data_IF_313691572602
#
_entry.id   IF_313691572602
#
_cell.length_a   1.000
_cell.length_b   1.000
_cell.length_c   1.000
_cell.angle_alpha   90.00
_cell.angle_beta   90.00
_cell.angle_gamma   90.00
#
_symmetry.space_group_name_H-M   'P 1'
#
loop_
_entity.id
_entity.type
_entity.pdbx_description
1 polymer ?
#
# COMPACT_ATOMS: atom_id res chain seq x y z
N UNK A 1 17.24 21.71 2.59
CA UNK A 1 16.25 20.70 1.35
C UNK A 1 16.36 21.21 0.31
N UNK A 2 15.90 22.21 -0.16
CA UNK A 2 16.26 23.10 -1.51
C UNK A 2 17.95 22.56 -2.46
N UNK A 3 18.40 23.00 -1.17
CA UNK A 3 19.98 23.00 -1.82
C UNK A 3 20.82 21.34 -1.96
N UNK A 4 19.91 20.28 -1.60
CA UNK A 4 20.37 19.49 -1.28
C UNK A 4 20.44 18.75 -2.79
N UNK A 5 18.19 18.59 -2.88
CA UNK A 5 18.15 18.16 -4.22
C UNK A 5 18.39 18.81 -5.52
N UNK A 6 18.89 19.68 -5.54
CA UNK A 6 19.42 20.77 -6.62
C UNK A 6 20.64 20.20 -6.77
N UNK A 7 21.15 19.94 -5.91
CA UNK A 7 22.99 19.23 -6.13
C UNK A 7 23.11 18.02 -6.73
N UNK A 8 21.56 16.91 -5.90
CA UNK A 8 21.82 15.77 -6.68
C UNK A 8 21.02 15.81 -8.13
N UNK A 9 19.96 16.68 -8.11
CA UNK A 9 19.60 16.71 -9.44
C UNK A 9 20.61 17.18 -10.71
N UNK A 10 21.37 18.09 -10.57
CA UNK A 10 22.77 18.61 -10.78
C UNK A 10 23.88 17.17 -11.34
N UNK A 11 23.94 16.32 -10.68
CA UNK A 11 24.49 15.27 -10.51
C UNK A 11 24.02 14.01 -11.62
N UNK A 12 22.96 14.28 -11.78
CA UNK A 12 21.98 13.17 -12.89
C UNK A 12 21.10 12.03 -11.86
N UNK A 13 20.45 12.74 -10.55
CA UNK A 13 19.97 11.64 -10.25
C UNK A 13 18.54 12.23 -10.39
N UNK A 14 17.30 11.22 -10.63
CA UNK A 14 16.17 11.39 -10.13
C UNK A 14 15.39 11.90 -9.19
N UNK A 15 14.66 13.00 -8.89
CA UNK A 15 14.44 13.33 -7.84
C UNK A 15 12.82 13.35 -7.99
N UNK A 16 12.19 12.63 -7.08
CA UNK A 16 10.51 12.78 -6.47
C UNK A 16 10.45 13.07 -5.37
N UNK A 17 9.42 14.52 -5.29
CA UNK A 17 9.24 15.30 -3.79
C UNK A 17 7.72 14.81 -3.30
N UNK A 18 7.49 14.66 -2.36
CA UNK A 18 5.83 14.43 -1.10
C UNK A 18 6.31 15.76 -0.71
N UNK A 19 5.39 17.22 -1.30
CA UNK A 19 5.40 18.49 -0.42
C UNK A 19 4.62 18.49 -0.14
N UNK A 20 4.47 19.27 1.47
CA UNK A 20 2.96 19.83 2.15
C UNK A 20 3.57 21.06 2.50
N UNK A 21 3.35 22.19 1.62
CA UNK A 21 3.87 23.68 2.20
C UNK A 21 4.55 24.45 1.11
N UNK A 22 4.08 24.11 -0.07
CA UNK A 22 4.59 25.11 -1.23
C UNK A 22 5.70 25.09 -1.42
N UNK A 23 7.10 24.28 -0.89
CA UNK A 23 7.99 25.22 -0.87
C UNK A 23 8.93 24.40 -1.69
N UNK A 24 8.40 24.28 -2.99
CA UNK A 24 9.73 23.22 -3.22
C UNK A 24 8.89 23.78 -5.47
N UNK A 25 8.14 24.69 -4.87
CA UNK A 25 7.54 25.38 -6.51
C UNK A 25 8.54 25.65 -7.72
N UNK A 26 9.27 26.77 -6.61
CA UNK A 26 9.98 28.00 -7.51
C UNK A 26 11.12 27.12 -7.96
N UNK A 27 11.48 25.73 -7.25
CA UNK A 27 12.76 25.27 -7.70
C UNK A 27 12.58 24.36 -8.55
N UNK A 28 11.26 23.57 -8.67
CA UNK A 28 10.88 22.86 -9.46
C UNK A 28 10.87 23.74 -10.78
N UNK A 29 10.15 24.50 -11.01
CA UNK A 29 10.32 25.21 -12.22
C UNK A 29 11.78 25.98 -12.93
N UNK A 30 12.80 26.06 -11.76
CA UNK A 30 14.12 26.77 -12.21
C UNK A 30 14.84 25.44 -12.97
N UNK A 31 14.04 24.42 -12.49
CA UNK A 31 14.59 23.14 -12.92
C UNK A 31 14.25 22.45 -14.46
N UNK A 32 12.84 23.08 -14.64
CA UNK A 32 12.26 22.63 -15.42
C UNK A 32 11.67 21.04 -15.24
N UNK A 33 11.49 21.11 -14.05
CA UNK A 33 10.87 19.77 -13.43
C UNK A 33 9.28 20.13 -13.75
N UNK A 34 8.33 18.45 -13.14
CA UNK A 34 6.78 18.72 -12.84
C UNK A 34 6.51 18.73 -11.74
N UNK A 35 5.54 19.96 -11.47
CA UNK A 35 5.07 20.37 -10.30
C UNK A 35 3.38 20.01 -10.51
N UNK A 36 3.44 18.84 -9.65
CA UNK A 36 2.13 18.31 -9.60
C UNK A 36 0.61 18.73 -7.95
N UNK A 37 -0.23 19.58 -8.21
CA UNK A 37 -1.07 19.52 -6.45
C UNK A 37 -1.97 18.99 -6.93
N UNK A 38 -2.64 18.51 -6.11
CA UNK A 38 -3.94 17.78 -5.33
C UNK A 38 -4.65 19.06 -5.13
N UNK A 39 -5.61 18.91 -6.47
CA UNK A 39 -7.25 19.31 -5.93
C UNK A 39 -8.44 18.88 -6.46
N UNK A 40 -9.44 18.42 -6.13
CA UNK A 40 -10.70 17.79 -5.99
C UNK A 40 -10.82 18.10 -7.76
N UNK A 41 -10.80 19.03 -8.44
CA UNK A 41 -11.12 18.68 -10.30
C UNK A 41 -10.13 18.53 -10.18
N UNK A 42 -8.70 18.13 -10.31
CA UNK A 42 -7.54 17.19 -10.78
C UNK A 42 -6.92 16.49 -9.61
N UNK A 43 -7.35 15.31 -9.89
CA UNK A 43 -6.88 14.77 -8.25
C UNK A 43 -5.59 13.78 -8.47
N UNK A 44 -4.60 13.61 -8.04
CA UNK A 44 -3.44 13.00 -8.42
C UNK A 44 -3.72 11.34 -8.50
N UNK A 45 -4.29 10.64 -9.73
CA UNK A 45 -5.03 9.46 -10.02
C UNK A 45 -3.48 8.37 -10.77
N UNK A 46 -3.93 7.19 -10.67
CA UNK A 46 -3.51 6.11 -11.17
C UNK A 46 -4.21 5.10 -11.00
N UNK A 47 -3.83 3.96 -11.95
CA UNK A 47 -4.49 2.37 -11.71
C UNK A 47 -3.46 1.62 -10.93
N UNK A 48 -3.00 1.32 -9.56
CA UNK A 48 -2.21 0.78 -9.07
C UNK A 48 -2.67 -1.18 -9.27
N UNK A 49 -3.70 -1.65 -9.86
CA UNK A 49 -4.33 -2.89 -9.98
C UNK A 49 -3.76 -3.21 -11.58
N UNK A 50 -3.39 -2.12 -12.57
CA UNK A 50 -3.05 -2.47 -13.58
C UNK A 50 -1.77 -2.80 -13.99
N UNK A 51 -0.90 -4.51 -13.85
CA UNK A 51 -0.05 -4.28 -13.83
C UNK A 51 0.31 -6.08 -15.18
N UNK A 52 1.80 -5.85 -15.56
CA UNK A 52 1.66 -6.93 -16.27
C UNK A 52 2.44 -8.20 -15.16
N UNK A 53 2.39 -9.57 -15.64
CA UNK A 53 2.59 -10.93 -15.04
C UNK A 53 4.18 -10.78 -14.44
N UNK A 54 4.70 -9.91 -14.49
CA UNK A 54 6.70 -10.12 -14.18
C UNK A 54 6.70 -9.09 -13.16
N UNK A 55 5.25 -8.02 -13.10
CA UNK A 55 5.52 -6.83 -11.79
C UNK A 55 3.91 -7.63 -10.63
N UNK A 56 3.74 -8.90 -11.06
CA UNK A 56 2.87 -9.15 -10.36
C UNK A 56 4.01 -10.05 -8.94
N UNK A 57 4.49 -9.98 -7.75
CA UNK A 57 5.29 -10.05 -6.66
C UNK A 57 4.75 -9.53 -5.39
N UNK A 58 5.43 -10.18 -4.60
CA UNK A 58 5.15 -10.48 -3.31
C UNK A 58 4.83 -8.82 -2.55
N UNK A 59 5.66 -7.57 -2.99
CA UNK A 59 6.03 -6.57 -3.15
C UNK A 59 5.09 -5.76 -3.68
N UNK A 60 4.18 -5.99 -5.05
CA UNK A 60 3.15 -5.62 -5.42
C UNK A 60 2.50 -5.88 -5.07
N UNK A 61 2.00 -7.18 -4.00
CA UNK A 61 0.88 -7.86 -3.38
C UNK A 61 0.50 -7.50 -2.33
N UNK A 62 1.66 -7.12 -1.18
CA UNK A 62 1.76 -6.62 -0.44
C UNK A 62 1.31 -4.88 -0.33
N UNK A 63 1.72 -4.26 -1.44
CA UNK A 63 1.01 -2.52 -1.62
C UNK A 63 -0.54 -2.31 -1.95
N UNK A 64 -1.17 -3.73 -2.61
CA UNK A 64 -1.96 -3.99 -2.98
C UNK A 64 -3.16 -4.40 -1.52
N UNK A 65 -2.24 -5.08 -1.14
CA UNK A 65 -2.77 -5.28 0.29
C UNK A 65 -3.36 -4.21 1.29
N UNK A 66 -2.33 -3.28 1.47
CA UNK A 66 -1.73 -2.36 2.25
C UNK A 66 -3.11 -1.27 1.64
N UNK A 67 -3.32 -0.67 0.76
CA UNK A 67 -3.84 -0.10 -0.52
C UNK A 67 -5.44 -0.39 -0.34
N UNK A 68 -6.01 -1.91 0.00
CA UNK A 68 -7.45 -2.18 0.27
C UNK A 68 -7.77 -2.34 1.68
N UNK A 69 -6.81 -2.77 2.43
CA UNK A 69 -6.97 -2.31 4.22
C UNK A 69 -7.33 -1.07 4.69
N UNK A 70 -6.42 0.11 3.84
CA UNK A 70 -6.32 1.40 4.43
C UNK A 70 -7.47 1.76 4.28
N UNK A 71 -8.25 1.61 2.67
CA UNK A 71 -9.86 2.05 2.40
C UNK A 71 -10.43 1.66 3.25
N UNK A 72 -10.57 0.00 3.46
CA UNK A 72 -11.90 -0.63 4.39
C UNK A 72 -11.29 -0.10 5.63
N UNK A 73 -10.34 0.23 6.02
CA UNK A 73 -10.53 0.11 7.79
C UNK A 73 -9.75 1.32 8.15
N UNK A 74 -9.37 2.18 7.24
CA UNK A 74 -8.91 3.24 7.66
C UNK A 74 -6.94 3.67 8.10
N UNK A 75 -6.82 4.91 8.17
CA UNK A 75 -5.53 4.59 8.79
C UNK A 75 -5.10 4.48 10.09
N UNK A 76 -6.13 4.37 10.74
CA UNK A 76 -5.63 4.40 12.16
C UNK A 76 -7.27 3.00 12.83
N UNK A 77 -7.63 2.30 11.81
CA UNK A 77 -8.00 0.77 11.69
C UNK A 77 -7.14 -0.18 12.32
N UNK A 78 -7.80 -1.07 13.14
CA UNK A 78 -7.17 -2.45 13.25
C UNK A 78 -7.09 -3.40 12.24
N UNK A 79 -6.28 -4.12 11.71
CA UNK A 79 -6.23 -4.92 11.20
C UNK A 79 -6.08 -6.79 11.57
N UNK A 80 -7.01 -7.47 11.48
CA UNK A 80 -6.88 -8.76 11.82
C UNK A 80 -6.49 -9.70 10.96
N UNK A 81 -5.37 -10.76 11.88
CA UNK A 81 -4.63 -11.97 10.70
C UNK A 81 -5.51 -12.41 9.91
N UNK A 82 -7.05 -12.46 10.12
CA UNK A 82 -8.05 -13.22 9.24
C UNK A 82 -8.32 -12.25 8.13
N UNK A 83 -8.33 -10.80 8.22
CA UNK A 83 -8.52 -9.83 7.27
C UNK A 83 -7.60 -9.69 6.50
N UNK A 84 -6.54 -9.45 7.20
CA UNK A 84 -4.97 -9.32 6.53
C UNK A 84 -4.84 -10.64 5.35
N UNK A 85 -4.99 -11.73 5.73
CA UNK A 85 -4.63 -12.98 4.87
C UNK A 85 -6.01 -13.56 3.69
N UNK A 86 -7.19 -12.37 4.30
CA UNK A 86 -8.47 -12.70 3.27
C UNK A 86 -8.05 -11.63 2.00
N UNK A 87 -7.65 -10.53 2.66
CA UNK A 87 -7.00 -9.26 1.24
C UNK A 87 -5.78 -9.85 0.56
N UNK A 88 -4.96 -10.65 1.37
CA UNK A 88 -4.13 -11.49 0.31
C UNK A 88 -4.60 -12.56 -0.69
N UNK A 89 -5.25 -13.15 -0.16
CA UNK A 89 -5.95 -14.49 -1.16
C UNK A 89 -6.85 -13.51 -2.12
N UNK A 90 -7.91 -12.59 -1.59
CA UNK A 90 -8.67 -12.18 -3.21
C UNK A 90 -7.78 -11.23 -3.95
N UNK A 91 -7.00 -10.67 -3.50
CA UNK A 91 -5.80 -9.86 -4.39
C UNK A 91 -5.21 -11.19 -5.84
N UNK A 92 -4.81 -11.96 -4.99
CA UNK A 92 -3.94 -13.28 -5.43
C UNK A 92 -4.94 -14.43 -6.71
N UNK A 93 -6.40 -14.29 -6.10
CA UNK A 93 -7.10 -15.04 -7.09
C UNK A 93 -7.67 -13.97 -8.37
N UNK A 94 -7.71 -12.92 -7.91
CA UNK A 94 -8.09 -11.87 -8.75
C UNK A 94 -7.03 -11.85 -10.06
N UNK A 95 -5.71 -12.18 -9.92
CA UNK A 95 -5.07 -11.82 -10.53
C UNK A 95 -4.97 -13.18 -11.23
N UNK A 96 -5.03 -14.20 -10.59
CA UNK A 96 -5.02 -15.54 -11.49
C UNK A 96 -6.22 -15.84 -12.37
N UNK A 97 -6.90 -15.26 -11.87
CA UNK A 97 -8.86 -15.38 -12.56
C UNK A 97 -8.36 -14.30 -13.87
N UNK A 98 -7.20 -13.24 -13.92
CA UNK A 98 -7.28 -12.41 -14.82
C UNK A 98 -6.18 -13.12 -16.10
N UNK A 99 -5.16 -13.49 -15.21
CA UNK A 99 -3.52 -14.45 -16.35
C UNK A 99 -4.37 -15.76 -16.65
N UNK A 100 -4.96 -16.69 -15.69
CA UNK A 100 -4.67 -17.79 -16.28
C UNK A 100 -5.82 -18.35 -16.14
N UNK A 101 -7.38 -17.85 -16.00
CA UNK A 101 -8.33 -17.95 -16.20
C UNK A 101 -8.54 -19.17 -15.52
N UNK A 102 -9.77 -19.60 -14.70
CA UNK A 102 -10.15 -20.98 -13.78
C UNK A 102 -11.39 -21.82 -14.55
N UNK A 103 -10.26 -22.89 -15.19
CA UNK A 103 -11.39 -23.74 -16.50
C UNK A 103 -12.05 -25.02 -15.57
N UNK A 104 -11.56 -25.13 -14.10
CA UNK A 104 -12.56 -26.18 -13.29
C UNK A 104 -10.96 -26.67 -12.24
N UNK A 105 -11.57 -27.03 -11.22
CA UNK A 105 -10.67 -28.10 -10.83
C UNK A 105 -10.25 -29.29 -11.58
N UNK A 106 -9.41 -29.41 -10.70
CA UNK A 106 -8.07 -30.64 -11.66
C UNK A 106 -8.92 -31.91 -10.51
N UNK A 107 -8.72 -33.27 -10.98
CA UNK A 107 -9.29 -33.94 -9.56
C UNK A 107 -8.45 -34.34 -8.30
N UNK A 108 -7.33 -33.93 -8.64
CA UNK A 108 -6.72 -33.78 -6.96
C UNK A 108 -7.22 -32.71 -6.15
N UNK A 109 -7.64 -31.74 -6.97
CA UNK A 109 -8.12 -30.39 -6.08
C UNK A 109 -9.30 -30.65 -5.34
N UNK A 110 -10.30 -31.28 -6.49
CA UNK A 110 -11.54 -31.97 -6.26
C UNK A 110 -11.59 -32.69 -4.78
N UNK A 111 -10.35 -33.39 -5.29
CA UNK A 111 -10.47 -34.62 -4.20
C UNK A 111 -9.89 -33.72 -2.74
N UNK A 112 -9.24 -32.64 -2.40
CA UNK A 112 -8.40 -32.12 -1.62
C UNK A 112 -9.42 -31.60 -0.92
N UNK A 113 -10.79 -30.82 -1.87
CA UNK A 113 -11.76 -29.71 -1.66
C UNK A 113 -12.60 -30.93 -0.67
N UNK A 114 -13.10 -32.20 -1.41
CA UNK A 114 -14.10 -33.33 -0.47
C UNK A 114 -12.99 -33.53 0.82
N UNK A 115 -11.85 -34.50 0.81
CA UNK A 115 -11.46 -34.66 2.07
C UNK A 115 -11.42 -33.39 3.05
N UNK A 116 -11.75 -32.05 2.69
CA UNK A 116 -11.74 -30.94 3.87
C UNK A 116 -13.24 -31.19 4.34
N UNK A 117 -14.28 -30.89 3.16
CA UNK A 117 -15.37 -30.64 3.56
C UNK A 117 -16.31 -31.70 4.62
N UNK A 118 -15.85 -33.20 3.87
CA UNK A 118 -16.07 -34.59 5.44
C UNK A 118 -15.17 -34.08 6.76
N UNK A 119 -14.46 -33.38 6.51
CA UNK A 119 -13.80 -32.99 8.06
C UNK A 119 -14.54 -31.93 8.80
N UNK A 120 -14.68 -30.93 8.07
CA UNK A 120 -15.84 -30.03 8.75
C UNK A 120 -16.90 -30.72 8.99
N UNK A 121 -17.83 -31.02 8.06
CA UNK A 121 -19.07 -31.88 8.43
C UNK A 121 -18.80 -32.80 10.34
N UNK A 122 -17.72 -33.15 10.51
CA UNK A 122 -17.44 -34.51 11.34
C UNK A 122 -17.51 -33.72 12.39
N UNK A 123 -16.99 -32.10 12.27
CA UNK A 123 -16.35 -31.43 13.46
C UNK A 123 -17.76 -30.75 13.64
N UNK A 124 -18.69 -30.58 13.12
CA UNK A 124 -19.96 -29.82 13.21
C UNK A 124 -20.97 -30.89 13.55
N UNK A 125 -20.69 -32.34 14.09
CA UNK A 125 -21.63 -32.98 14.51
C UNK A 125 -22.41 -33.34 14.10
N UNK A 126 -21.98 -33.71 12.87
CA UNK A 126 -22.86 -33.99 11.75
C UNK A 126 -24.22 -34.67 11.84
N UNK A 127 -25.13 -34.22 10.81
CA UNK A 127 -26.75 -35.19 10.90
C UNK A 127 -26.41 -36.54 11.28
N UNK A 128 -26.73 -37.30 12.29
CA UNK A 128 -27.15 -38.62 12.77
C UNK A 128 -27.48 -39.33 11.96
N UNK A 129 -29.05 -38.67 11.35
CA UNK A 129 -29.87 -39.26 10.56
C UNK A 129 -29.37 -39.58 8.92
N UNK A 130 -28.32 -38.90 8.27
CA UNK A 130 -27.81 -38.73 6.82
C UNK A 130 -26.95 -40.11 6.89
N UNK A 131 -26.97 -41.02 5.67
CA UNK A 131 -26.39 -42.13 5.31
C UNK A 131 -25.13 -41.38 4.60
N UNK A 132 -24.11 -42.29 4.45
CA UNK A 132 -22.66 -41.79 3.84
C UNK A 132 -22.78 -41.89 2.19
N UNK A 133 -23.34 -42.25 2.12
CA UNK A 133 -23.80 -41.79 0.40
C UNK A 133 -24.80 -40.55 -0.11
N UNK A 134 -25.36 -40.46 0.90
CA UNK A 134 -26.00 -39.33 0.76
C UNK A 134 -25.08 -37.80 1.07
N UNK A 135 -24.79 -38.04 2.18
CA UNK A 135 -23.32 -37.35 2.69
C UNK A 135 -22.27 -37.04 1.54
N UNK A 136 -21.99 -38.04 0.56
CA UNK A 136 -20.97 -37.61 -0.19
C UNK A 136 -21.46 -37.11 -1.42
N UNK A 137 -22.75 -37.04 -1.73
CA UNK A 137 -23.89 -36.73 -2.53
C UNK A 137 -23.85 -35.28 -2.11
N UNK A 138 -24.35 -34.97 -1.09
CA UNK A 138 -23.99 -33.48 -0.70
C UNK A 138 -23.25 -32.84 -0.78
N UNK A 139 -21.88 -33.27 -0.53
CA UNK A 139 -20.62 -32.61 -0.71
C UNK A 139 -20.11 -32.59 -2.01
N UNK A 140 -20.40 -33.68 -3.24
CA UNK A 140 -20.37 -33.21 -4.22
C UNK A 140 -21.15 -31.92 -4.64
N UNK A 141 -22.09 -31.92 -4.70
CA UNK A 141 -23.65 -30.56 -4.81
C UNK A 141 -22.55 -29.37 -4.45
N UNK A 142 -21.75 -29.21 -3.27
CA UNK A 142 -21.07 -28.30 -2.69
C UNK A 142 -19.82 -28.06 -3.56
N UNK A 143 -18.95 -29.18 -4.12
CA UNK A 143 -18.03 -28.98 -4.85
C UNK A 143 -18.90 -28.15 -6.20
N UNK A 144 -19.66 -29.18 -6.90
CA UNK A 144 -19.97 -28.60 -8.24
C UNK A 144 -20.13 -27.09 -7.76
N UNK A 145 -21.40 -26.13 -6.80
CA UNK A 145 -21.69 -24.73 -6.69
C UNK A 145 -20.27 -24.22 -6.40
N UNK A 146 -19.05 -24.70 -5.65
CA UNK A 146 -17.92 -23.68 -5.79
C UNK A 146 -17.32 -23.59 -6.98
N UNK A 147 -16.99 -24.75 -7.86
CA UNK A 147 -16.25 -25.01 -8.51
C UNK A 147 -17.22 -23.89 -9.67
N UNK A 148 -18.78 -23.98 -9.68
CA UNK A 148 -19.80 -23.08 -10.84
C UNK A 148 -19.19 -21.71 -10.27
N UNK A 149 -19.61 -20.97 -9.12
CA UNK A 149 -18.99 -19.66 -8.61
C UNK A 149 -18.10 -19.33 -9.15
N UNK A 150 -16.51 -20.01 -8.61
CA UNK A 150 -15.59 -19.85 -9.59
C UNK A 150 -15.39 -19.55 -11.21
N UNK A 151 -16.28 -20.59 -12.29
CA UNK A 151 -16.05 -19.69 -13.35
C UNK A 151 -17.11 -18.93 -13.71
N UNK A 152 -17.79 -18.59 -12.64
CA UNK A 152 -18.80 -17.30 -13.06
C UNK A 152 -18.01 -15.85 -12.96
N UNK A 153 -16.80 -16.08 -12.07
CA UNK A 153 -15.76 -14.68 -11.73
C UNK A 153 -15.30 -14.83 -13.01
N UNK A 154 -15.52 -13.24 -13.69
CA UNK A 154 -14.41 -12.91 -15.06
C UNK A 154 -14.08 -11.44 -14.22
N UNK A 155 -12.41 -11.66 -15.06
CA UNK A 155 -11.84 -10.03 -15.31
C UNK A 155 -11.15 -10.04 -16.20
N UNK A 156 -12.20 -8.77 -17.14
CA UNK A 156 -11.76 -8.55 -18.19
C UNK A 156 -10.81 -7.66 -18.19
N UNK A 157 -10.60 -6.50 -17.00
CA UNK A 157 -9.41 -5.85 -17.55
C UNK A 157 -8.56 -5.59 -15.72
N UNK A 158 -7.71 -4.70 -15.59
CA UNK A 158 -6.94 -4.79 -14.16
C UNK A 158 -7.54 -2.95 -14.29
N UNK A 159 -8.25 -3.08 -12.95
CA UNK A 159 -8.16 -2.29 -12.45
C UNK A 159 -8.78 -2.04 -11.41
N UNK A 160 -9.53 -0.96 -9.89
CA UNK A 160 -10.23 -1.05 -8.97
C UNK A 160 -11.43 -1.50 -8.98
N UNK A 161 -12.04 -0.41 -10.02
CA UNK A 161 -13.40 -0.83 -10.42
C UNK A 161 -13.75 -2.94 -10.45
N UNK A 162 -12.54 -3.73 -11.55
CA UNK A 162 -13.23 -4.64 -11.60
C UNK A 162 -12.72 -5.78 -10.17
N UNK A 163 -11.46 -5.09 -9.53
CA UNK A 163 -11.13 -5.64 -8.11
C UNK A 163 -12.68 -5.74 -7.24
N UNK A 164 -13.02 -4.13 -7.21
CA UNK A 164 -14.28 -3.95 -6.31
C UNK A 164 -15.56 -5.22 -6.93
N UNK A 165 -15.51 -5.29 -8.46
CA UNK A 165 -16.83 -6.52 -8.60
C UNK A 165 -16.30 -7.81 -8.06
N UNK A 166 -15.24 -8.19 -9.15
CA UNK A 166 -14.59 -9.14 -8.33
C UNK A 166 -14.66 -9.91 -6.70
N UNK A 167 -13.81 -8.99 -6.06
CA UNK A 167 -13.90 -9.17 -4.03
C UNK A 167 -15.50 -9.27 -3.66
N UNK A 168 -16.42 -8.35 -4.50
CA UNK A 168 -17.50 -8.44 -3.28
C UNK A 168 -18.57 -9.53 -3.72
N UNK A 169 -17.73 -10.81 -5.25
CA UNK A 169 -17.90 -11.30 -5.14
C UNK A 169 -17.53 -12.93 -4.45
N UNK A 170 -16.51 -12.66 -4.23
CA UNK A 170 -15.28 -13.16 -3.65
C UNK A 170 -15.32 -13.77 -2.06
N UNK A 171 -15.32 -12.40 -1.68
CA UNK A 171 -14.59 -12.46 -0.30
C UNK A 171 -16.15 -13.07 0.40
N UNK A 172 -17.81 -13.40 0.06
CA UNK A 172 -18.67 -13.75 0.75
C UNK A 172 -17.94 -15.12 0.51
N UNK A 173 -18.24 -15.89 -0.61
CA UNK A 173 -17.69 -16.64 -0.81
C UNK A 173 -16.84 -18.01 -0.29
N UNK A 174 -15.53 -17.13 -0.07
CA UNK A 174 -14.24 -17.24 0.80
C UNK A 174 -14.48 -17.71 2.33
N UNK A 175 -15.82 -16.86 2.60
CA UNK A 175 -16.13 -16.57 4.17
C UNK A 175 -16.95 -17.95 4.28
N UNK A 176 -17.64 -18.28 3.54
CA UNK A 176 -18.77 -19.32 3.51
C UNK A 176 -17.63 -21.02 3.42
N UNK A 177 -16.57 -20.82 2.20
CA UNK A 177 -16.47 -22.26 2.04
C UNK A 177 -15.19 -22.64 3.27
N UNK A 178 -14.67 -21.58 3.67
CA UNK A 178 -13.46 -21.48 4.86
C UNK A 178 -14.80 -21.52 6.50
N UNK A 179 -15.97 -21.17 6.56
CA UNK A 179 -16.55 -20.95 7.88
C UNK A 179 -15.70 -19.75 8.32
N UNK A 180 -15.24 -18.83 7.77
CA UNK A 180 -15.08 -17.38 8.69
C UNK A 180 -16.07 -16.67 8.73
N UNK A 181 -15.71 -16.19 10.11
CA UNK A 181 -16.94 -15.31 10.78
C UNK A 181 -16.17 -13.84 10.98
N UNK A 182 -17.20 -13.20 11.72
CA UNK A 182 -16.74 -11.64 12.18
C UNK A 182 -16.05 -10.68 10.69
N UNK A 183 -16.43 -11.40 9.53
CA UNK A 183 -15.86 -10.42 8.95
C UNK A 183 -16.83 -9.14 8.66
N UNK A 184 -16.41 -7.87 8.74
CA UNK A 184 -17.59 -7.13 8.39
C UNK A 184 -17.68 -6.64 6.98
N UNK A 185 -18.01 -7.32 5.67
CA UNK A 185 -18.27 -7.40 4.64
C UNK A 185 -18.59 -6.17 4.14
N UNK A 186 -20.05 -5.80 5.42
CA UNK A 186 -21.09 -4.70 4.77
C UNK A 186 -20.42 -3.24 4.52
N UNK A 187 -19.46 -3.26 6.04
CA UNK A 187 -18.34 -2.07 5.69
C UNK A 187 -17.44 -1.92 4.54
N UNK A 188 -16.98 -3.24 4.78
CA UNK A 188 -15.65 -3.67 3.02
C UNK A 188 -16.66 -2.86 1.66
N UNK A 189 -18.00 -3.07 1.85
CA UNK A 189 -18.56 -2.97 0.39
C UNK A 189 -18.72 -1.36 -0.12
N UNK A 190 -18.52 -1.08 1.43
CA UNK A 190 -19.63 0.65 1.97
C UNK A 190 -18.15 1.17 1.04
N UNK A 191 -17.28 0.77 1.84
CA UNK A 191 -16.26 1.73 2.43
C UNK A 191 -15.53 1.71 0.67
N UNK A 192 -15.21 0.59 -0.16
CA UNK A 192 -15.12 0.21 -1.33
C UNK A 192 -15.53 0.66 -2.56
N UNK A 193 -17.02 0.81 -2.38
CA UNK A 193 -17.88 1.98 -3.23
C UNK A 193 -17.65 3.30 -3.64
N UNK A 194 -16.67 4.04 -2.77
CA UNK A 194 -16.71 5.59 -2.76
C UNK A 194 -15.63 5.55 -3.72
N UNK A 195 -14.97 4.44 -4.21
CA UNK A 195 -13.63 4.63 -5.39
C UNK A 195 -14.14 3.63 -6.35
N UNK A 196 -15.17 3.18 -6.34
CA UNK A 196 -15.96 2.21 -7.64
C UNK A 196 -16.72 3.04 -8.84
N UNK A 197 -16.82 2.85 -9.52
CA UNK A 197 -17.65 3.85 -10.44
C UNK A 197 -18.77 4.73 -10.40
N UNK A 198 -19.15 5.80 -10.18
CA UNK A 198 -19.67 6.49 -9.38
C UNK A 198 -19.94 7.45 -8.04
N UNK A 199 -18.78 6.73 -7.48
CA UNK A 199 -18.69 7.11 -6.01
C UNK A 199 -17.59 8.89 -6.23
N UNK A 200 -17.58 9.30 -5.16
CA UNK A 200 -16.67 10.98 -5.41
C UNK A 200 -15.00 10.47 -5.53
N UNK A 201 -14.33 9.35 -5.33
CA UNK A 201 -13.37 9.07 -5.50
C UNK A 201 -12.85 7.99 -7.26
N UNK A 202 -13.87 8.22 -7.24
CA UNK A 202 -13.66 6.78 -8.75
C UNK A 202 -12.21 7.06 -9.69
N UNK A 203 -12.17 8.51 -10.12
CA UNK A 203 -11.04 8.50 -10.93
C UNK A 203 -9.30 8.30 -10.15
N UNK A 204 -9.38 8.61 -8.69
CA UNK A 204 -8.38 8.36 -8.13
C UNK A 204 -7.39 6.74 -8.45
N UNK A 205 -8.05 5.97 -8.57
CA UNK A 205 -7.74 4.37 -8.19
C UNK A 205 -7.50 3.75 -9.58
N UNK A 206 -8.52 4.56 -11.01
CA UNK A 206 -8.95 3.54 -12.08
C UNK A 206 -8.26 4.44 -13.40
N UNK A 207 -7.53 5.66 -13.13
CA UNK A 207 -7.50 6.58 -13.81
C UNK A 207 -5.67 5.91 -14.57
N UNK A 208 -4.98 5.94 -15.56
CA UNK A 208 -3.48 5.95 -15.58
C UNK A 208 -2.89 7.23 -15.69
N UNK A 209 -1.71 6.87 -14.47
CA UNK A 209 -1.04 8.10 -14.14
C UNK A 209 -0.40 8.54 -15.53
N UNK A 210 -0.13 10.09 -16.06
CA UNK A 210 0.47 10.28 -16.76
C UNK A 210 2.24 9.69 -17.29
N UNK A 211 2.01 8.89 -18.16
CA UNK A 211 3.20 8.39 -18.40
C UNK A 211 4.56 9.07 -18.64
N UNK A 212 4.27 10.35 -19.02
CA UNK A 212 5.48 11.31 -19.17
C UNK A 212 6.51 11.59 -17.86
N UNK A 213 5.55 11.09 -16.77
CA UNK A 213 5.69 11.04 -15.10
C UNK A 213 7.67 10.77 -14.54
N UNK A 214 7.20 9.03 -15.63
CA UNK A 214 8.54 8.14 -15.52
C UNK A 214 9.55 8.95 -16.21
N UNK A 215 9.52 9.53 -17.43
CA UNK A 215 10.70 10.45 -18.04
C UNK A 215 11.19 11.60 -17.58
N UNK A 216 10.63 12.23 -16.55
CA UNK A 216 10.55 13.33 -15.50
C UNK A 216 11.98 13.15 -14.51
N UNK A 217 12.28 14.18 -14.46
CA UNK A 217 13.94 13.85 -13.63
C UNK A 217 13.62 14.50 -12.53
N UNK A 218 12.71 15.77 -12.39
CA UNK A 218 12.33 16.37 -11.19
C UNK A 218 10.92 16.47 -11.12
N UNK A 219 10.42 15.62 -10.16
CA UNK A 219 9.15 15.84 -9.90
C UNK A 219 8.47 16.29 -8.29
N UNK A 220 7.75 16.84 -8.34
CA UNK A 220 7.08 17.83 -6.87
C UNK A 220 5.38 17.13 -6.77
N UNK A 221 5.42 16.51 -5.99
CA UNK A 221 3.82 16.12 -5.61
C UNK A 221 3.29 17.00 -4.32
N UNK A 222 2.74 18.16 -4.11
CA UNK A 222 2.09 18.83 -3.49
C UNK A 222 0.24 18.30 -3.04
N UNK A 223 0.75 18.01 -2.08
CA UNK A 223 -0.41 17.57 -0.85
C UNK A 223 -0.87 18.17 -0.09
N UNK A 224 -0.61 19.41 0.29
CA UNK A 224 -1.10 20.35 1.41
C UNK A 224 -2.29 20.51 1.89
N UNK A 225 -2.91 20.33 0.48
CA UNK A 225 -5.07 20.80 0.52
C UNK A 225 -5.41 19.73 1.22
N UNK A 226 -4.62 18.54 1.34
CA UNK A 226 -5.39 17.23 1.59
C UNK A 226 -4.77 16.46 2.58
N UNK A 227 -4.06 17.34 3.67
CA UNK A 227 -3.02 16.88 4.70
C UNK A 227 -3.63 16.62 5.94
N UNK A 228 -5.40 17.36 6.42
CA UNK A 228 -5.88 16.75 7.08
C UNK A 228 -7.21 15.78 6.89
N UNK A 229 -7.20 15.20 5.65
CA UNK A 229 -8.01 14.30 5.61
C UNK A 229 -7.46 13.20 5.60
N UNK A 230 -8.19 12.34 6.27
CA UNK A 230 -7.72 10.93 6.82
C UNK A 230 -7.31 9.72 6.08
N UNK A 231 -8.26 10.32 5.02
CA UNK A 231 -8.13 8.55 3.79
C UNK A 231 -7.85 9.42 2.71
N UNK A 232 -8.05 10.24 1.84
CA UNK A 232 -6.62 10.70 0.94
C UNK A 232 -5.66 11.11 0.90
N UNK A 233 -4.89 11.79 2.32
CA UNK A 233 -3.61 11.87 2.67
C UNK A 233 -2.72 10.60 2.63
N UNK A 234 -3.05 9.73 3.41
CA UNK A 234 -2.42 8.91 3.29
C UNK A 234 -2.87 7.67 2.10
N UNK A 235 -3.58 7.79 1.05
CA UNK A 235 -3.78 7.40 0.19
C UNK A 235 -3.09 7.69 -1.28
N UNK A 236 -2.84 9.05 -1.36
CA UNK A 236 -2.44 9.64 -2.30
C UNK A 236 -0.52 9.72 -2.22
N UNK A 237 -0.18 9.32 -0.69
CA UNK A 237 1.02 9.33 -0.50
C UNK A 237 1.41 8.07 -0.88
N UNK A 238 0.68 6.86 -0.18
CA UNK A 238 1.14 5.50 -1.16
C UNK A 238 1.18 5.46 -2.57
N UNK A 239 -0.07 6.18 -3.53
CA UNK A 239 0.06 6.13 -4.75
C UNK A 239 1.66 6.76 -5.14
N UNK A 240 1.98 7.85 -4.56
CA UNK A 240 3.41 8.81 -5.04
C UNK A 240 4.41 8.01 -4.62
N UNK A 241 4.21 6.92 -3.74
CA UNK A 241 5.64 6.04 -3.14
C UNK A 241 5.33 4.69 -4.16
N UNK A 242 4.48 4.47 -4.77
CA UNK A 242 3.77 2.78 -6.24
C UNK A 242 4.89 3.67 -7.62
N UNK A 243 4.44 5.09 -7.59
CA UNK A 243 5.25 6.20 -8.88
C UNK A 243 6.81 5.51 -8.53
N UNK A 244 7.20 6.59 -7.08
CA UNK A 244 8.55 6.31 -7.06
C UNK A 244 9.45 4.36 -7.32
N UNK A 245 8.67 3.62 -6.54
CA UNK A 245 8.96 1.97 -6.97
C UNK A 245 8.40 1.65 -8.67
N UNK A 246 7.89 2.17 -9.06
CA UNK A 246 7.86 1.56 -10.52
C UNK A 246 9.56 2.73 -11.30
N UNK A 247 9.24 3.72 -10.99
CA UNK A 247 10.48 4.45 -11.47
C UNK A 247 11.44 3.79 -11.10
N UNK A 248 11.74 3.15 -9.96
CA UNK A 248 13.53 2.62 -9.52
C UNK A 248 13.35 1.54 -10.37
N UNK A 249 12.45 0.65 -11.12
CA UNK A 249 12.51 -0.67 -11.86
C UNK A 249 13.06 -0.32 -13.07
N UNK A 250 12.14 1.56 -13.47
CA UNK A 250 12.69 1.20 -14.81
C UNK A 250 13.56 1.92 -15.36
N UNK A 251 14.22 3.13 -14.39
CA UNK A 251 15.61 4.04 -14.82
C UNK A 251 16.66 3.37 -14.39
N UNK A 252 17.70 3.12 -14.69
CA UNK A 252 18.79 2.91 -14.03
C UNK A 252 19.91 3.61 -13.85
N UNK A 253 19.42 5.53 -13.61
CA UNK A 253 20.57 5.82 -12.88
C UNK A 253 20.02 6.49 -11.29
N UNK A 254 20.55 7.15 -10.64
CA UNK A 254 20.93 7.36 -9.38
C UNK A 254 19.02 7.86 -9.54
N UNK A 255 18.39 7.63 -7.75
CA UNK A 255 17.07 8.10 -7.43
C UNK A 255 16.98 8.55 -6.38
N UNK A 256 16.19 9.35 -6.24
CA UNK A 256 16.02 10.03 -4.17
C UNK A 256 14.10 10.25 -4.00
N UNK A 257 13.94 9.47 -3.21
CA UNK A 257 12.33 10.14 -2.83
C UNK A 257 12.31 10.83 -1.72
N UNK A 258 11.97 12.15 -1.65
CA UNK A 258 11.83 13.04 -0.50
C UNK A 258 10.61 13.14 0.34
N UNK A 259 10.46 12.46 1.44
CA UNK A 259 8.97 12.94 2.04
C UNK A 259 8.91 14.05 2.99
N UNK A 260 8.63 14.90 2.50
CA UNK A 260 8.57 16.25 3.79
C UNK A 260 7.19 16.17 4.41
N UNK A 261 7.15 16.31 5.86
CA UNK A 261 5.81 16.24 6.63
C UNK A 261 4.68 15.26 6.18
N UNK A 262 4.50 14.87 5.05
CA UNK A 262 3.71 13.59 4.92
C UNK A 262 4.35 12.44 5.76
N UNK A 263 5.43 12.46 6.77
CA UNK A 263 5.26 11.12 7.08
C UNK A 263 4.58 10.40 7.94
N UNK A 264 3.86 12.02 8.53
CA UNK A 264 2.19 11.27 8.87
C UNK A 264 1.39 10.33 8.38
N UNK A 265 1.34 10.84 7.45
CA UNK A 265 0.69 10.05 6.68
C UNK A 265 0.71 8.51 6.83
N UNK A 266 2.19 7.88 6.98
CA UNK A 266 2.59 6.52 6.95
C UNK A 266 3.12 6.21 7.68
N UNK A 267 2.33 7.02 9.13
CA UNK A 267 3.18 6.98 10.46
C UNK A 267 2.01 5.63 10.87
N UNK A 268 1.21 5.30 10.50
CA UNK A 268 0.16 3.80 10.77
C UNK A 268 0.89 2.50 11.06
N UNK A 269 0.55 1.53 11.77
CA UNK A 269 1.12 0.26 11.90
C UNK A 269 1.19 -0.18 10.22
N UNK A 270 0.10 -0.29 9.74
CA UNK A 270 0.31 -0.83 8.34
C UNK A 270 1.02 -0.29 7.72
N UNK A 271 0.98 1.22 7.27
CA UNK A 271 1.97 1.73 6.26
C UNK A 271 3.51 1.56 6.93
N UNK A 272 3.82 1.79 8.23
CA UNK A 272 5.27 1.73 8.54
C UNK A 272 5.99 0.40 7.73
N UNK A 273 5.15 -0.66 8.02
CA UNK A 273 5.84 -1.90 7.40
C UNK A 273 5.95 -1.70 5.51
N UNK A 274 5.40 -0.90 4.73
CA UNK A 274 5.59 -0.61 3.39
C UNK A 274 6.62 0.80 2.99
N UNK A 275 7.01 1.33 4.28
CA UNK A 275 8.30 2.40 4.43
C UNK A 275 9.61 1.74 4.38
N UNK A 276 9.39 0.73 5.49
CA UNK A 276 10.76 0.32 6.04
C UNK A 276 10.80 -1.13 4.91
N UNK A 277 9.96 -1.33 3.98
CA UNK A 277 10.15 -2.18 2.75
C UNK A 277 10.75 -1.38 1.62
N UNK A 278 9.98 -0.31 1.12
CA UNK A 278 10.68 0.79 0.25
C UNK A 278 11.94 0.99 0.78
N UNK A 279 12.54 1.20 2.44
CA UNK A 279 14.20 1.73 2.29
C UNK A 279 14.68 0.57 2.11
N UNK A 280 14.55 -0.21 2.19
CA UNK A 280 15.29 -1.50 1.86
C UNK A 280 15.71 -2.15 0.39
N UNK A 281 14.44 -1.99 -0.20
CA UNK A 281 14.63 -1.89 -1.70
C UNK A 281 14.95 -0.87 -2.71
N UNK A 282 14.59 0.28 -1.99
CA UNK A 282 15.63 1.59 -2.50
C UNK A 282 17.09 1.55 -2.90
N UNK A 283 18.24 0.80 -1.59
CA UNK A 283 19.38 0.31 -1.88
C UNK A 283 19.55 -0.42 -2.92
N UNK A 284 18.98 -1.72 -3.61
CA UNK A 284 18.86 -2.03 -4.48
C UNK A 284 18.64 -1.63 -5.78
N UNK A 285 18.47 -0.62 -5.96
CA UNK A 285 17.74 0.10 -7.08
C UNK A 285 18.78 1.78 -7.05
N UNK A 286 19.78 1.29 -7.22
CA UNK A 286 20.91 3.00 -6.63
C UNK A 286 19.91 3.84 -6.03
N UNK A 287 18.44 3.89 -5.12
CA UNK A 287 17.89 4.98 -5.25
C UNK A 287 17.88 5.83 -3.35
N UNK A 288 17.99 6.52 -2.79
CA UNK A 288 17.39 6.94 -1.83
C UNK A 288 16.14 7.10 -1.00
N UNK A 289 15.61 7.19 0.22
CA UNK A 289 14.46 7.62 0.50
C UNK A 289 15.03 8.50 1.68
N UNK A 290 14.51 10.07 1.71
CA UNK A 290 14.31 10.52 2.67
C UNK A 290 13.25 11.39 3.49
N UNK A 291 13.58 11.30 4.63
CA UNK A 291 12.27 12.25 5.39
C UNK A 291 12.64 13.25 5.84
N UNK A 292 11.61 13.97 5.72
CA UNK A 292 11.90 15.97 6.43
C UNK A 292 11.28 16.15 7.15
N UNK A 293 11.72 16.32 8.46
CA UNK A 293 10.11 16.49 9.43
C UNK A 293 10.73 17.95 10.53
N UNK A 294 10.16 18.86 10.98
CA UNK A 294 10.49 19.93 11.48
C UNK A 294 10.17 19.17 13.53
N UNK A 295 9.34 18.26 13.46
CA UNK A 295 8.68 18.01 14.66
C UNK A 295 9.21 16.52 15.17
N UNK A 296 11.03 16.65 15.37
CA UNK A 296 11.88 15.07 15.49
C UNK A 296 11.01 14.36 16.50
N UNK A 297 10.24 15.08 17.67
CA UNK A 297 9.66 14.36 18.70
C UNK A 297 8.67 13.50 18.09
N UNK A 298 7.37 14.13 16.87
CA UNK A 298 6.63 13.08 16.39
C UNK A 298 6.84 11.59 15.82
N UNK A 299 8.50 11.62 15.12
CA UNK A 299 8.93 10.93 14.90
C UNK A 299 9.65 9.75 15.88
N UNK A 300 10.11 10.23 17.31
CA UNK A 300 10.59 9.64 18.39
C UNK A 300 9.34 9.10 18.90
N UNK A 301 8.57 9.73 19.46
CA UNK A 301 7.37 8.98 20.06
C UNK A 301 6.54 7.80 19.24
N UNK A 302 6.73 7.42 17.93
CA UNK A 302 6.52 6.37 17.76
C UNK A 302 7.19 5.51 17.28
N UNK A 303 7.46 4.59 17.71
CA UNK A 303 8.42 3.45 18.26
C UNK A 303 8.10 2.27 16.08
N UNK A 304 6.60 2.41 15.93
CA UNK A 304 6.45 2.28 14.76
C UNK A 304 7.41 3.24 13.92
N UNK A 305 7.36 4.18 13.82
CA UNK A 305 8.37 5.47 12.68
C UNK A 305 9.67 5.18 12.86
N UNK A 306 9.90 5.05 14.16
CA UNK A 306 11.51 4.82 14.74
C UNK A 306 11.95 3.77 14.15
N UNK A 307 10.86 2.88 13.87
CA UNK A 307 11.86 1.66 13.22
C UNK A 307 12.17 1.45 11.91
N UNK A 308 10.80 1.80 11.31
CA UNK A 308 10.84 1.85 9.98
C UNK A 308 11.40 3.34 9.06
N UNK A 309 11.92 4.43 9.98
CA UNK A 309 12.50 5.71 9.50
C UNK A 309 14.04 5.30 10.09
N UNK A 310 14.17 5.94 11.23
CA UNK A 310 15.49 6.23 12.25
C UNK A 310 16.44 4.71 11.72
N UNK A 311 16.06 3.92 12.24
CA UNK A 311 16.62 2.79 12.01
C UNK A 311 17.30 2.09 10.50
N UNK A 312 16.65 2.64 9.38
CA UNK A 312 16.74 2.43 8.30
C UNK A 312 17.53 3.33 7.43
N UNK A 313 17.91 4.75 8.50
CA UNK A 313 18.86 5.76 7.98
C UNK A 313 19.57 5.49 8.01
N UNK A 314 20.57 5.71 7.42
CA UNK A 314 22.21 5.50 7.29
C UNK A 314 22.54 7.24 7.53
N UNK A 315 22.03 8.27 6.83
CA UNK A 315 22.24 9.33 7.32
C UNK A 315 21.48 10.48 7.76
N UNK A 316 21.61 11.39 8.56
CA UNK A 316 20.75 12.21 9.64
C UNK A 316 21.56 13.03 9.53
N UNK A 317 20.60 14.16 9.05
CA UNK A 317 20.80 16.20 8.28
C UNK A 317 19.95 16.49 10.17
N UNK A 318 20.92 17.14 11.21
CA UNK A 318 20.09 17.81 12.16
C UNK A 318 20.42 18.96 11.88
N UNK A 319 19.88 20.01 11.90
CA UNK A 319 19.57 21.48 11.70
C UNK A 319 19.38 21.52 13.26
N UNK A 320 19.31 23.42 13.90
CA UNK A 320 19.06 23.17 14.86
C UNK A 320 17.68 22.81 15.84
N UNK A 321 18.37 22.59 16.67
CA UNK A 321 17.25 21.53 18.18
C UNK A 321 17.10 22.50 18.84
N UNK A 322 17.33 24.19 19.38
CA UNK A 322 16.66 24.54 20.30
C UNK A 322 15.55 24.32 20.90
N UNK A 323 14.44 24.33 20.59
CA UNK A 323 13.59 23.99 21.15
C UNK A 323 13.00 22.86 21.73
N UNK A 324 13.92 22.05 21.52
CA UNK A 324 13.87 20.48 22.62
C UNK A 324 15.19 20.30 23.35
N UNK A 325 15.97 21.95 23.91
CA UNK A 325 17.10 21.41 24.72
C UNK A 325 16.66 20.85 26.43
N UNK A 326 15.62 21.00 26.50
CA UNK A 326 14.92 20.24 27.59
C UNK A 326 14.85 19.09 27.96
N UNK A 327 14.82 18.12 26.67
CA UNK A 327 14.15 16.79 26.29
C UNK A 327 15.28 16.30 25.36
N UNK A 328 16.57 16.73 25.09
CA UNK A 328 17.37 16.63 24.07
C UNK A 328 18.08 14.75 24.29
N UNK A 329 18.14 14.71 24.95
CA UNK A 329 18.63 13.33 25.89
C UNK A 329 18.18 12.30 25.14
N UNK A 330 16.32 12.12 25.12
CA UNK A 330 15.78 11.34 24.64
C UNK A 330 16.21 11.14 23.05
N UNK A 331 16.56 12.30 22.62
CA UNK A 331 16.84 12.52 20.92
C UNK A 331 18.45 12.00 20.74
N UNK A 332 19.75 11.93 21.97
CA UNK A 332 20.77 12.12 21.93
C UNK A 332 20.89 10.25 22.05
N UNK A 333 20.12 9.90 22.41
CA UNK A 333 20.22 8.35 22.49
C UNK A 333 19.50 7.47 21.35
N UNK A 334 18.75 7.76 20.50
CA UNK A 334 18.06 7.64 19.84
C UNK A 334 19.15 7.64 18.48
N UNK A 335 19.56 8.78 18.18
CA UNK A 335 19.98 9.09 17.35
C UNK A 335 21.59 8.71 17.27
N UNK A 336 21.74 8.25 18.59
CA UNK A 336 23.69 7.63 18.98
C UNK A 336 24.33 8.84 18.82
N UNK A 337 23.89 10.18 19.49
CA UNK A 337 24.71 10.99 19.21
C UNK A 337 25.90 11.53 20.65
N UNK A 338 26.62 11.85 20.49
CA UNK A 338 27.97 12.12 21.63
C UNK A 338 27.43 13.14 22.32
N UNK A 339 27.94 13.36 23.22
CA UNK A 339 28.43 14.38 23.63
C UNK A 339 28.84 15.78 23.32
N UNK A 340 30.04 15.44 22.52
CA UNK A 340 30.63 16.22 21.41
C UNK A 340 29.31 17.00 19.99
N UNK A 341 28.77 16.20 19.42
CA UNK A 341 27.86 16.32 18.95
C UNK A 341 27.01 17.49 19.27
N UNK A 342 25.90 17.16 20.56
CA UNK A 342 25.28 18.23 21.09
C UNK A 342 25.95 19.20 21.13
N UNK A 343 27.02 19.46 21.77
CA UNK A 343 27.77 20.69 21.68
C UNK A 343 27.63 22.19 20.18
N UNK A 344 27.70 20.64 19.41
CA UNK A 344 27.44 21.03 18.01
C UNK A 344 26.28 21.93 17.94
N UNK A 345 25.27 21.08 17.70
CA UNK A 345 24.08 21.54 18.04
C UNK A 345 22.94 22.58 18.67
N UNK A 346 23.61 22.85 19.75
CA UNK A 346 23.47 24.25 20.68
C UNK A 346 24.24 24.95 21.03
N UNK A 347 25.32 25.08 20.12
CA UNK A 347 26.13 26.25 20.26
C UNK A 347 25.59 27.88 20.68
#
# INVERSE_FOLDING_TARGET
MNSVVRQLHEQGTDIVMVDTGNSYEGLCEYVGGKYISYTEERPITMNPFRINRQELNVEKTGFLKNLVLLIWKGSQGTVTKTEDRLIEQVITEYYDTYFNKFNGFTPPQREDLRKRLLIDERNKGGNRSENEAELNARIEKVIDEIERRRKELKVESLSFNTFYEFSVQRIPDICNENSILGIDFSTYRYMMKDFYRGGNHEKTLNENMDSSLFDETFIVFEIDSIKDDPLLFPLVTLIIMDVFLQKMRIKKNRKVLVIEEAWKAIASPLMAEYIKFMYKTARKFWASVGVVTQEIQDIIGSEIVKEAIINNSDVVMLLDQSKFRERFDTIKAILGLTDVDCKKIFT
#
